data_IF_937540304206
#
_entry.id   IF_937540304206
#
_cell.length_a   1.000
_cell.length_b   1.000
_cell.length_c   1.000
_cell.angle_alpha   90.00
_cell.angle_beta   90.00
_cell.angle_gamma   90.00
#
_symmetry.space_group_name_H-M   'P 1'
#
loop_
_entity.id
_entity.type
_entity.pdbx_description
1 polymer ?
#
# COMPACT_ATOMS: atom_id res chain seq x y z
N UNK A 1 -32.98 -4.43 -8.28
CA UNK A 1 -32.31 -3.09 -7.23
C UNK A 1 -31.92 -4.27 -5.93
N UNK A 2 -30.54 -4.34 -5.33
CA UNK A 2 -29.51 -4.99 -4.66
C UNK A 2 -30.55 -5.91 -3.56
N UNK A 3 -29.86 -6.98 -3.46
CA UNK A 3 -30.36 -7.63 -2.13
C UNK A 3 -29.78 -7.88 -0.88
N UNK A 4 -30.40 -7.39 0.48
CA UNK A 4 -29.94 -7.23 1.22
C UNK A 4 -28.14 -7.94 1.66
N UNK A 5 -28.58 -8.86 1.45
CA UNK A 5 -27.50 -9.96 2.27
C UNK A 5 -26.53 -10.02 0.87
N UNK A 6 -26.63 -9.62 -0.21
CA UNK A 6 -25.45 -8.95 -1.02
C UNK A 6 -25.06 -8.01 -0.67
N UNK A 7 -25.49 -6.64 0.25
CA UNK A 7 -24.77 -5.29 0.13
C UNK A 7 -23.67 -6.07 1.26
N UNK A 8 -24.34 -6.69 2.15
CA UNK A 8 -22.73 -7.16 3.28
C UNK A 8 -21.76 -7.66 2.22
N UNK A 9 -21.63 -8.47 2.14
CA UNK A 9 -20.82 -9.08 1.14
C UNK A 9 -20.40 -8.06 -0.06
N UNK A 10 -20.58 -7.74 -0.56
CA UNK A 10 -20.26 -6.99 -1.56
C UNK A 10 -19.38 -5.52 -0.49
N UNK A 11 -20.02 -4.89 0.36
CA UNK A 11 -19.36 -3.92 0.93
C UNK A 11 -17.69 -4.25 1.69
N UNK A 12 -18.09 -5.63 2.22
CA UNK A 12 -16.93 -6.64 2.62
C UNK A 12 -15.74 -6.36 1.83
N UNK A 13 -16.04 -7.03 1.00
CA UNK A 13 -14.94 -7.49 -0.18
C UNK A 13 -14.42 -6.24 -0.76
N UNK A 14 -15.34 -4.92 -1.11
CA UNK A 14 -15.11 -3.70 -1.57
C UNK A 14 -14.25 -2.58 0.00
N UNK A 15 -14.14 -3.32 1.16
CA UNK A 15 -13.40 -2.74 2.14
C UNK A 15 -11.94 -3.26 2.25
N UNK A 16 -11.81 -4.38 1.90
CA UNK A 16 -10.99 -5.49 1.84
C UNK A 16 -9.52 -5.37 0.99
N UNK A 17 -10.44 -4.74 -0.41
CA UNK A 17 -9.52 -4.28 -1.60
C UNK A 17 -9.50 -3.05 -1.33
N UNK A 18 -9.59 -2.19 -0.65
CA UNK A 18 -9.34 -0.61 -0.16
C UNK A 18 -8.91 0.19 1.16
N UNK A 19 -10.35 0.08 1.81
CA UNK A 19 -10.06 1.13 2.89
C UNK A 19 -8.89 0.44 3.94
N UNK A 20 -9.12 -0.99 4.45
CA UNK A 20 -8.29 -1.76 4.88
C UNK A 20 -6.78 -2.46 3.88
N UNK A 21 -6.24 -1.61 3.40
CA UNK A 21 -4.95 -1.83 2.39
C UNK A 21 -4.24 -0.59 2.44
N UNK A 22 -4.70 0.92 3.21
CA UNK A 22 -4.68 2.02 3.30
C UNK A 22 -3.42 2.12 4.56
N UNK A 23 -2.69 2.91 4.79
CA UNK A 23 -2.15 3.24 5.93
C UNK A 23 -1.48 4.56 5.77
N UNK A 24 -1.43 5.54 6.64
CA UNK A 24 -1.04 6.93 6.69
C UNK A 24 0.04 6.58 8.02
N UNK A 25 -0.35 5.82 9.11
CA UNK A 25 1.06 6.38 10.01
C UNK A 25 0.32 4.74 10.92
N UNK A 26 -0.51 4.63 10.44
CA UNK A 26 -0.83 3.11 11.48
C UNK A 26 -1.27 3.01 12.85
N UNK A 27 -1.71 3.83 12.93
CA UNK A 27 -2.85 4.21 13.75
C UNK A 27 -4.45 3.73 13.70
N UNK A 28 -4.91 2.76 14.08
CA UNK A 28 -6.22 2.54 13.59
C UNK A 28 -7.32 3.43 14.67
N UNK A 29 -7.96 4.35 13.94
CA UNK A 29 -9.11 5.01 14.45
C UNK A 29 -10.42 4.23 15.41
N UNK A 30 -10.38 4.86 16.62
CA UNK A 30 -11.57 4.32 17.44
C UNK A 30 -12.86 4.47 16.57
N UNK A 31 -13.17 5.01 15.25
CA UNK A 31 -14.12 5.34 15.26
C UNK A 31 -14.85 4.84 13.33
N UNK A 32 -13.52 4.26 13.01
CA UNK A 32 -13.78 3.48 11.61
C UNK A 32 -14.87 3.38 11.05
N UNK A 33 -15.91 3.78 10.32
CA UNK A 33 -17.08 3.69 9.91
C UNK A 33 -17.15 3.47 8.33
N UNK A 34 -18.12 2.12 7.64
CA UNK A 34 -18.19 2.48 5.75
C UNK A 34 -19.65 1.89 6.13
N UNK A 35 -20.41 2.87 5.84
CA UNK A 35 -22.22 2.24 5.66
C UNK A 35 -21.92 2.37 3.97
N UNK A 36 -23.14 1.37 3.35
CA UNK A 36 -23.94 1.33 2.23
C UNK A 36 -25.29 1.30 2.31
N UNK A 37 -25.85 2.36 1.97
CA UNK A 37 -27.58 2.68 1.80
C UNK A 37 -27.85 2.46 0.71
N UNK A 38 -29.10 1.46 1.05
CA UNK A 38 -29.52 1.87 -0.91
C UNK A 38 -31.24 2.02 -0.41
N UNK A 39 -31.82 2.91 -1.55
CA UNK A 39 -32.96 3.51 -1.38
C UNK A 39 -34.27 2.27 -2.30
N UNK A 40 -33.30 1.60 -3.08
CA UNK A 40 -34.38 0.67 -4.11
C UNK A 40 -35.25 1.20 -5.38
N UNK A 41 -34.76 2.71 -5.42
CA UNK A 41 -35.70 3.09 -6.47
C UNK A 41 -35.71 2.70 -7.54
N UNK A 42 -34.30 2.79 -8.13
CA UNK A 42 -33.69 2.17 -9.84
C UNK A 42 -34.66 1.39 -10.14
N UNK A 43 -35.27 0.09 -9.38
CA UNK A 43 -35.61 -1.43 -9.69
C UNK A 43 -34.27 -2.10 -10.57
N UNK A 44 -33.39 -1.24 -10.96
CA UNK A 44 -32.54 -2.26 -11.52
C UNK A 44 -31.07 -2.82 -10.67
N UNK A 45 -30.55 -3.94 -11.02
CA UNK A 45 -29.49 -4.64 -10.35
C UNK A 45 -29.00 -5.54 -11.24
N UNK A 46 -27.60 -5.24 -11.49
CA UNK A 46 -26.57 -6.13 -11.75
C UNK A 46 -25.81 -5.75 -11.35
N UNK A 47 -25.09 -7.57 -10.60
CA UNK A 47 -24.52 -7.94 -9.56
C UNK A 47 -23.37 -7.47 -9.84
N UNK A 48 -22.83 -7.84 -11.20
CA UNK A 48 -21.23 -7.94 -11.59
C UNK A 48 -21.19 -6.24 -11.27
N UNK A 49 -21.90 -5.40 -12.24
CA UNK A 49 -21.82 -4.09 -12.70
C UNK A 49 -21.89 -2.99 -11.42
N UNK A 50 -22.52 -3.85 -9.95
CA UNK A 50 -22.33 -3.12 -8.78
C UNK A 50 -21.29 -3.13 -8.13
N UNK A 51 -20.68 -4.54 -7.95
CA UNK A 51 -19.45 -5.12 -7.58
C UNK A 51 -18.42 -4.55 -8.04
N UNK A 52 -17.96 -3.97 -9.66
CA UNK A 52 -17.46 -3.65 -10.00
C UNK A 52 -17.03 -1.84 -9.57
N UNK A 53 -18.62 -0.98 -9.70
CA UNK A 53 -18.51 0.07 -9.70
C UNK A 53 -18.55 0.21 -7.99
N UNK A 54 -18.41 -0.47 -7.02
CA UNK A 54 -18.30 -0.52 -5.22
C UNK A 54 -17.22 -0.56 -5.70
N UNK A 55 -16.35 -1.48 -6.01
CA UNK A 55 -14.35 -1.82 -5.48
C UNK A 55 -14.20 -0.64 -6.37
N UNK A 56 -14.27 0.22 -7.30
CA UNK A 56 -13.61 1.35 -7.85
C UNK A 56 -13.66 2.42 -7.22
N UNK A 57 -15.12 2.79 -6.41
CA UNK A 57 -15.35 4.02 -5.74
C UNK A 57 -14.78 3.78 -4.21
N UNK A 58 -14.65 2.51 -3.47
CA UNK A 58 -14.20 2.35 -2.69
C UNK A 58 -12.98 2.79 -2.52
N UNK A 59 -12.06 2.07 -3.79
CA UNK A 59 -10.71 2.21 -4.43
C UNK A 59 -10.66 3.43 -4.27
N UNK A 60 -10.85 4.21 -4.82
CA UNK A 60 -10.75 5.93 -5.41
C UNK A 60 -10.67 6.66 -3.89
N UNK A 61 -11.54 6.77 -2.97
CA UNK A 61 -12.08 7.03 -2.20
C UNK A 61 -11.04 6.74 -1.05
N UNK A 62 -10.12 5.38 -1.11
CA UNK A 62 -8.93 5.11 -0.25
C UNK A 62 -7.96 5.95 -0.57
N UNK A 63 -7.80 5.90 -1.81
CA UNK A 63 -6.62 6.41 -2.28
C UNK A 63 -6.61 8.31 -2.18
N UNK A 64 -8.02 9.08 -1.80
CA UNK A 64 -7.87 10.21 -1.57
C UNK A 64 -7.74 9.94 -0.17
N UNK A 65 -7.90 9.33 0.53
CA UNK A 65 -7.60 9.82 1.65
C UNK A 65 -6.19 9.62 2.15
N UNK A 66 -5.39 8.75 1.45
CA UNK A 66 -4.02 8.70 1.30
C UNK A 66 -3.15 9.79 1.01
N UNK A 67 -3.88 10.66 -0.31
CA UNK A 67 -3.30 11.75 -0.79
C UNK A 67 -3.57 13.34 -0.16
N UNK A 68 -4.42 12.78 0.93
CA UNK A 68 -4.31 13.79 2.17
C UNK A 68 -4.47 13.69 3.51
N UNK A 69 -3.26 12.44 3.35
CA UNK A 69 -2.91 12.23 4.50
C UNK A 69 -2.49 13.34 5.43
N UNK A 70 -1.96 13.80 6.45
CA UNK A 70 -1.32 14.42 7.32
C UNK A 70 -0.04 15.21 6.79
N UNK A 71 0.49 16.16 5.81
CA UNK A 71 2.03 16.01 5.34
C UNK A 71 2.40 15.28 4.00
N UNK A 72 1.58 14.39 3.68
CA UNK A 72 1.69 13.60 2.64
C UNK A 72 1.64 14.07 1.20
N UNK A 73 2.89 13.74 0.90
CA UNK A 73 3.29 14.20 -0.86
C UNK A 73 3.53 13.26 -1.85
N UNK A 74 3.84 11.42 -1.41
CA UNK A 74 3.44 10.71 -2.19
C UNK A 74 2.76 9.85 -1.90
N UNK A 75 2.45 9.18 -2.85
CA UNK A 75 1.68 7.85 -2.93
C UNK A 75 1.96 6.75 -2.96
N UNK A 76 2.52 5.53 -1.98
CA UNK A 76 2.95 4.46 -3.00
C UNK A 76 2.55 3.23 -2.30
N UNK A 77 2.15 2.12 -3.93
CA UNK A 77 1.86 0.92 -3.28
C UNK A 77 2.82 -0.37 -3.00
N UNK A 78 2.88 -0.65 -1.66
CA UNK A 78 3.63 -1.84 -1.66
C UNK A 78 3.14 -3.03 -1.87
N UNK A 79 3.88 -3.10 -3.50
CA UNK A 79 3.35 -5.39 -3.31
C UNK A 79 4.21 -5.86 -3.02
N UNK A 80 4.00 -7.32 -2.29
CA UNK A 80 4.45 -8.10 -1.71
C UNK A 80 3.81 -9.05 -2.35
N UNK A 81 4.85 -9.85 -3.41
CA UNK A 81 4.23 -11.41 -3.84
C UNK A 81 5.18 -12.14 -3.87
N UNK A 82 4.81 -13.59 -3.97
CA UNK A 82 6.28 -14.52 -4.25
C UNK A 82 5.80 -15.41 -2.58
N UNK A 83 5.18 -14.70 -1.82
CA UNK A 83 4.76 -15.19 -0.61
C UNK A 83 4.49 -16.40 -0.52
N UNK A 84 4.32 -17.79 0.50
CA UNK A 84 4.06 -18.90 0.69
C UNK A 84 2.92 -18.67 1.31
N UNK A 85 2.16 -17.71 1.79
CA UNK A 85 0.44 -17.84 2.38
C UNK A 85 0.37 -16.15 2.04
N UNK A 86 -0.85 -15.86 1.97
CA UNK A 86 -1.36 -14.29 1.73
C UNK A 86 -1.33 -13.57 2.90
N UNK A 87 -1.20 -14.03 4.20
CA UNK A 87 -0.86 -13.89 5.99
C UNK A 87 0.38 -13.27 5.31
N UNK A 88 1.74 -14.13 4.78
CA UNK A 88 2.80 -13.66 5.00
C UNK A 88 2.86 -12.46 3.96
N UNK A 89 2.51 -12.12 3.09
CA UNK A 89 2.75 -11.10 2.01
C UNK A 89 1.59 -9.91 3.04
N UNK A 90 0.94 -9.92 3.12
CA UNK A 90 -0.11 -9.18 4.11
C UNK A 90 0.58 -8.79 4.88
N UNK A 91 1.44 -9.13 5.96
CA UNK A 91 2.19 -9.17 7.18
C UNK A 91 3.75 -8.36 6.67
N UNK A 92 4.32 -8.96 5.43
CA UNK A 92 5.27 -7.95 5.16
C UNK A 92 4.82 -6.59 4.44
N UNK A 93 3.91 -6.30 3.25
CA UNK A 93 3.34 -5.56 2.81
C UNK A 93 2.98 -4.16 3.46
N UNK A 94 2.52 -4.74 4.81
CA UNK A 94 1.38 -3.62 5.61
C UNK A 94 2.72 -2.89 6.75
N UNK A 95 3.88 -4.00 7.21
CA UNK A 95 4.81 -3.77 7.33
C UNK A 95 5.68 -2.74 6.75
N UNK A 96 5.94 -2.58 5.67
CA UNK A 96 6.48 -1.77 4.71
C UNK A 96 5.94 -0.31 4.81
N UNK A 97 4.14 -0.36 4.96
CA UNK A 97 3.58 0.97 4.25
C UNK A 97 3.85 1.32 5.71
N UNK A 98 4.16 0.93 7.42
CA UNK A 98 4.47 1.68 8.28
C UNK A 98 5.41 2.22 8.79
N UNK A 99 6.70 1.47 8.16
CA UNK A 99 7.47 1.81 8.21
C UNK A 99 8.39 3.37 8.21
N UNK A 100 8.69 3.78 9.75
CA UNK A 100 9.28 5.27 9.06
C UNK A 100 10.36 5.41 8.44
N UNK A 101 11.21 4.43 8.61
CA UNK A 101 12.37 4.39 7.53
C UNK A 101 11.77 4.33 6.12
N UNK A 102 11.12 3.48 5.85
CA UNK A 102 10.83 3.24 4.76
C UNK A 102 10.14 5.18 4.12
N UNK A 103 9.18 4.98 5.08
CA UNK A 103 8.21 6.23 4.77
C UNK A 103 9.50 7.85 4.34
N UNK A 104 10.53 7.95 5.57
CA UNK A 104 11.20 8.97 5.18
C UNK A 104 12.27 8.81 3.89
N UNK A 105 12.52 7.59 3.34
CA UNK A 105 13.52 7.47 2.32
C UNK A 105 12.17 8.19 1.06
N UNK A 106 11.14 7.50 1.28
CA UNK A 106 10.13 8.08 0.23
C UNK A 106 10.20 9.44 0.08
N UNK A 107 10.13 10.51 1.07
CA UNK A 107 10.29 11.48 1.42
C UNK A 107 11.44 12.56 1.06
N UNK A 108 12.14 11.69 1.32
CA UNK A 108 13.94 12.55 1.30
C UNK A 108 13.86 11.89 -0.64
N UNK A 109 13.23 10.85 -1.38
CA UNK A 109 13.64 10.83 -2.54
C UNK A 109 14.77 9.57 -2.86
N UNK A 110 15.19 9.21 -1.50
CA UNK A 110 16.23 8.12 -1.19
C UNK A 110 15.96 7.05 -1.79
N UNK A 111 16.33 6.75 -2.47
CA UNK A 111 16.16 4.31 -3.60
C UNK A 111 17.14 3.88 -2.17
N UNK A 112 16.80 3.85 -1.13
CA UNK A 112 17.22 3.13 -0.31
C UNK A 112 16.51 1.47 0.20
N UNK A 113 16.69 0.97 -0.53
CA UNK A 113 16.33 -0.73 -0.76
C UNK A 113 16.86 -1.12 0.27
N UNK A 114 18.09 -1.15 0.78
CA UNK A 114 18.25 -1.46 2.45
C UNK A 114 16.99 -1.59 3.27
N UNK A 115 16.26 -0.26 3.65
CA UNK A 115 15.50 0.02 4.68
C UNK A 115 14.24 -1.08 4.14
N UNK A 116 13.65 -1.57 3.20
CA UNK A 116 12.90 -2.11 2.31
C UNK A 116 13.44 -3.35 2.71
N UNK A 117 14.65 -4.11 2.40
CA UNK A 117 14.90 -5.60 3.34
C UNK A 117 14.66 -5.27 4.59
N UNK A 118 15.65 -4.64 5.35
CA UNK A 118 15.28 -4.64 6.56
C UNK A 118 14.25 -4.79 7.07
N UNK A 119 13.00 -4.03 6.72
CA UNK A 119 11.59 -3.57 6.79
C UNK A 119 10.85 -5.04 6.40
N UNK A 120 11.48 -6.10 5.20
CA UNK A 120 10.68 -7.38 5.41
C UNK A 120 11.08 -8.77 6.03
N UNK A 121 12.56 -8.21 6.82
CA UNK A 121 13.40 -9.28 7.76
C UNK A 121 12.69 -9.25 8.44
N UNK A 122 12.47 -7.95 9.59
CA UNK A 122 11.64 -7.58 10.94
C UNK A 122 10.13 -8.01 10.87
N UNK A 123 9.29 -7.79 9.66
CA UNK A 123 8.15 -8.80 9.69
C UNK A 123 8.17 -9.96 10.25
N UNK A 124 9.48 -10.59 10.12
CA UNK A 124 8.80 -11.68 10.41
C UNK A 124 8.38 -12.73 10.05
N UNK A 125 7.92 -12.63 8.65
CA UNK A 125 7.59 -13.58 7.64
C UNK A 125 8.61 -14.33 7.25
N UNK A 126 8.19 -15.55 6.23
CA UNK A 126 9.66 -16.31 5.88
C UNK A 126 10.37 -15.62 4.67
N UNK A 127 11.53 -15.18 4.67
CA UNK A 127 12.40 -14.37 3.52
C UNK A 127 13.52 -15.09 3.32
N UNK A 128 14.23 -14.80 2.06
CA UNK A 128 15.63 -15.10 2.09
C UNK A 128 16.38 -14.03 0.85
N UNK A 129 17.42 -13.82 1.32
CA UNK A 129 17.99 -12.38 0.61
C UNK A 129 18.73 -13.19 -0.75
N UNK A 130 18.66 -14.03 -1.01
CA UNK A 130 19.16 -14.69 -2.41
C UNK A 130 17.47 -14.58 -3.35
N UNK A 131 16.67 -15.07 -2.75
CA UNK A 131 15.64 -14.74 -3.56
C UNK A 131 15.02 -13.75 -3.54
N UNK A 132 14.73 -12.49 -2.42
CA UNK A 132 14.50 -11.39 -2.20
C UNK A 132 14.71 -10.40 -3.56
N UNK A 133 13.88 -9.71 -4.51
CA UNK A 133 13.98 -9.05 -5.47
C UNK A 133 13.23 -7.72 -4.90
N UNK A 134 13.62 -6.81 -5.36
CA UNK A 134 12.65 -5.46 -4.85
C UNK A 134 12.80 -4.55 -6.36
N UNK A 135 11.50 -4.12 -6.70
CA UNK A 135 10.84 -3.24 -7.58
C UNK A 135 10.41 -2.14 -7.45
N UNK A 136 11.31 -0.86 -8.19
CA UNK A 136 10.53 0.70 -8.07
C UNK A 136 9.55 0.69 -9.62
N UNK A 137 8.40 0.57 -9.88
CA UNK A 137 7.74 0.04 -10.61
C UNK A 137 8.34 -1.04 -11.83
N UNK A 138 9.10 -0.75 -12.97
CA UNK A 138 9.80 -1.79 -13.74
C UNK A 138 11.31 -2.17 -13.77
N UNK A 139 11.65 -0.81 -12.57
CA UNK A 139 13.15 -1.08 -12.38
C UNK A 139 13.62 -1.74 -11.42
N UNK A 140 14.81 -2.54 -11.87
CA UNK A 140 15.24 -3.54 -10.96
C UNK A 140 16.57 -2.85 -9.55
N UNK A 141 15.63 -2.70 -8.39
CA UNK A 141 16.40 -2.17 -7.52
C UNK A 141 17.39 -2.97 -6.91
N UNK A 142 17.39 -4.10 -6.24
CA UNK A 142 17.72 -4.94 -5.91
C UNK A 142 17.75 -7.01 -6.31
N UNK A 143 18.40 -7.54 -6.26
CA UNK A 143 18.39 -8.86 -6.39
C UNK A 143 19.83 -9.73 -5.92
N UNK A 144 19.75 -10.54 -5.85
CA UNK A 144 21.23 -11.78 -5.29
C UNK A 144 22.40 -11.17 -6.84
N UNK A 145 21.93 -11.20 -7.94
CA UNK A 145 22.69 -11.23 -8.87
C UNK A 145 23.22 -9.56 -8.45
N UNK A 146 22.46 -8.59 -8.30
CA UNK A 146 22.49 -6.98 -8.29
C UNK A 146 22.01 -6.30 -7.18
N UNK A 147 23.48 -6.72 -5.96
CA UNK A 147 22.87 -6.41 -4.94
C UNK A 147 23.46 -4.87 -4.38
N UNK A 148 24.31 -4.14 -5.16
CA UNK A 148 24.42 -2.85 -5.54
C UNK A 148 23.74 -2.10 -6.53
N UNK A 149 23.11 -1.06 -6.23
CA UNK A 149 22.45 0.12 -7.11
C UNK A 149 23.64 0.83 -8.23
N UNK A 150 24.02 0.37 -9.58
CA UNK A 150 25.10 1.45 -9.86
C UNK A 150 24.30 2.13 -10.47
N UNK A 151 24.75 3.18 -10.80
CA UNK A 151 24.83 4.91 -10.89
C UNK A 151 23.91 5.12 -12.02
N UNK A 152 23.37 4.24 -13.11
CA UNK A 152 22.49 4.24 -14.17
C UNK A 152 20.97 3.80 -13.44
N UNK A 153 21.28 2.72 -12.68
CA UNK A 153 20.00 2.57 -11.96
C UNK A 153 19.35 3.69 -11.08
N UNK A 154 20.30 3.74 -10.16
CA UNK A 154 20.24 4.96 -9.32
C UNK A 154 19.50 6.25 -9.90
N UNK A 155 20.41 6.70 -10.96
CA UNK A 155 19.39 7.66 -11.76
C UNK A 155 18.04 8.21 -12.24
N UNK A 156 17.53 6.21 -12.85
CA UNK A 156 16.48 6.01 -12.80
C UNK A 156 15.32 5.90 -11.49
N UNK A 157 16.19 5.57 -10.47
CA UNK A 157 15.31 5.46 -8.91
C UNK A 157 14.84 6.27 -8.75
N UNK A 158 15.93 7.49 -8.51
CA UNK A 158 15.53 9.28 -8.35
C UNK A 158 14.36 9.82 -9.14
N UNK A 159 15.02 9.42 -10.49
CA UNK A 159 13.36 9.97 -11.39
C UNK A 159 12.08 9.29 -11.25
N UNK A 160 12.01 7.97 -10.82
CA UNK A 160 10.57 7.48 -10.32
C UNK A 160 9.99 7.90 -9.21
N UNK A 161 11.10 8.10 -8.07
CA UNK A 161 10.79 8.65 -6.48
C UNK A 161 10.12 10.28 -6.43
N UNK A 162 10.84 11.05 -7.65
CA UNK A 162 10.41 11.87 -7.75
C UNK A 162 8.68 11.95 -8.08
N UNK A 163 8.45 10.92 -8.73
CA UNK A 163 6.60 11.05 -8.66
C UNK A 163 5.98 11.01 -7.57
N UNK A 164 4.70 12.21 -7.67
CA UNK A 164 3.94 12.13 -6.75
C UNK A 164 3.18 10.12 -6.39
N UNK A 165 3.29 9.40 -7.49
CA UNK A 165 3.05 8.12 -7.40
C UNK A 165 3.62 7.07 -7.90
N UNK A 166 4.35 5.97 -7.02
CA UNK A 166 4.71 4.69 -7.85
C UNK A 166 4.72 3.35 -7.14
N UNK A 167 5.10 2.73 -7.50
CA UNK A 167 5.23 1.42 -7.47
C UNK A 167 6.12 0.44 -6.66
N UNK A 168 6.56 0.29 -5.41
CA UNK A 168 7.50 -1.01 -4.86
C UNK A 168 6.63 -2.15 -4.90
N UNK A 169 7.26 -3.14 -5.43
CA UNK A 169 6.92 -4.38 -5.57
C UNK A 169 8.32 -5.20 -4.99
N UNK A 170 8.07 -6.19 -4.12
CA UNK A 170 9.02 -6.92 -3.41
C UNK A 170 8.70 -8.30 -3.53
N UNK A 171 9.47 -9.48 -4.52
CA UNK A 171 9.06 -10.58 -4.54
C UNK A 171 10.16 -11.56 -3.84
N UNK A 172 9.39 -12.06 -2.82
CA UNK A 172 9.96 -12.93 -1.82
C UNK A 172 10.39 -14.53 -2.82
N UNK A 173 9.94 -15.05 -3.65
CA UNK A 173 10.59 -16.13 -4.18
C UNK A 173 9.95 -17.75 -3.26
N UNK A 174 9.49 -17.44 -2.59
CA UNK A 174 9.03 -19.23 -1.98
C UNK A 174 7.52 -19.45 -2.26
N UNK A 175 6.60 -18.54 -3.27
CA UNK A 175 5.31 -19.39 -3.32
C UNK A 175 4.60 -18.13 -4.46
N UNK A 176 2.99 -18.51 -4.61
CA UNK A 176 2.93 -17.47 -5.69
C UNK A 176 1.83 -16.11 -4.77
N UNK A 177 1.85 -16.58 -3.26
CA UNK A 177 0.46 -15.49 -2.92
C UNK A 177 1.10 -14.10 -3.05
N UNK A 178 0.27 -13.13 -3.18
CA UNK A 178 0.28 -11.37 -3.11
C UNK A 178 -0.19 -10.64 -1.99
N UNK A 179 -0.29 -9.76 -2.04
CA UNK A 179 -0.96 -8.21 -1.31
C UNK A 179 -0.38 -6.96 -1.09
N UNK A 180 -0.68 -5.96 -1.29
CA UNK A 180 -0.54 -5.24 -1.77
C UNK A 180 -1.16 -3.89 -0.96
N UNK A 181 -0.34 -3.27 0.04
CA UNK A 181 -0.65 -2.37 0.92
C UNK A 181 -0.63 -0.37 0.35
N UNK A 182 -1.23 0.09 0.49
CA UNK A 182 -0.61 1.42 -0.09
C UNK A 182 -0.73 2.32 1.38
N UNK A 183 0.58 3.56 1.38
CA UNK A 183 0.66 4.20 2.10
C UNK A 183 1.41 5.84 1.14
N UNK A 184 1.58 6.73 2.69
CA UNK A 184 2.12 7.54 1.58
C UNK A 184 3.92 8.25 2.73
N UNK A 185 4.60 9.26 2.08
CA UNK A 185 5.84 9.36 2.78
C UNK A 185 5.49 10.03 4.56
N UNK A 186 6.76 10.30 5.19
CA UNK A 186 6.79 11.40 6.42
C UNK A 186 7.69 12.50 6.19
N UNK A 187 6.99 13.21 6.09
CA UNK A 187 7.46 14.35 6.16
C UNK A 187 7.34 15.24 7.42
N UNK A 188 7.99 16.49 7.34
CA UNK A 188 8.36 17.30 8.03
C UNK A 188 6.78 17.80 8.88
N UNK A 189 6.12 17.89 8.24
CA UNK A 189 4.65 18.87 7.88
C UNK A 189 3.64 17.97 8.54
N UNK A 190 3.77 16.21 8.59
CA UNK A 190 3.00 15.38 9.57
C UNK A 190 3.38 15.93 11.43
N UNK A 191 4.58 16.12 11.29
CA UNK A 191 4.96 16.05 12.65
C UNK A 191 4.82 17.71 13.11
N UNK A 192 4.69 18.46 12.71
CA UNK A 192 4.67 20.09 12.68
C UNK A 192 3.16 19.91 13.10
N UNK A 193 1.94 19.60 12.19
CA UNK A 193 0.73 18.90 12.63
C UNK A 193 0.15 18.54 13.60
N UNK A 194 0.79 17.68 14.16
CA UNK A 194 0.85 16.65 15.00
C UNK A 194 1.07 16.84 16.58
N UNK A 195 2.29 17.86 16.37
CA UNK A 195 2.81 18.37 17.18
C UNK A 195 2.46 19.41 17.84
N UNK A 196 2.06 20.53 17.01
CA UNK A 196 1.53 21.82 17.36
C UNK A 196 -0.30 21.71 17.87
N UNK A 197 -0.89 20.58 16.89
CA UNK A 197 -2.24 20.57 17.43
C UNK A 197 -2.76 19.85 18.43
N UNK A 198 -3.59 20.59 19.75
CA UNK A 198 -4.51 19.61 20.16
C UNK A 198 -5.50 19.00 19.46
N UNK A 199 -5.19 17.62 19.00
CA UNK A 199 -6.30 16.69 18.05
C UNK A 199 -6.75 15.79 19.57
#
# INVERSE_FOLDING_TARGET
>A
AIPPEEMKTALQDATEQSFNRISVDGDTSTNDTVLLLSNRKSGAYDAEAFREALNKITFELAMMILRDGEGANKLVAFEVKGAKTKEDAAKASRALSNSLLVKTALFGEDPNWGRIASTIGASGVTCDDKTLTIHYDNLLIYSNEFRELDSTREEKAYEIMKQESFKVTCDLGLGDAAYTSYGCDLSYDYVKINAEYRT
#
